data_IF_946758175279
#
_entry.id   IF_946758175279
#
_cell.length_a   1.000
_cell.length_b   1.000
_cell.length_c   1.000
_cell.angle_alpha   90.00
_cell.angle_beta   90.00
_cell.angle_gamma   90.00
#
_symmetry.space_group_name_H-M   'P 1'
#
loop_
_entity.id
_entity.type
_entity.pdbx_description
1 polymer ?
#
# COMPACT_ATOMS: atom_id res chain seq x y z
N UNK A 1 -20.43 -7.89 4.58
CA UNK A 1 -19.77 -9.19 4.96
C UNK A 1 -18.76 -8.75 4.35
N UNK A 2 -17.68 -8.96 5.13
CA UNK A 2 -16.64 -8.47 4.63
C UNK A 2 -15.72 -10.17 4.58
N UNK A 3 -15.78 -10.43 2.86
CA UNK A 3 -15.44 -11.53 2.43
C UNK A 3 -13.72 -11.48 1.83
N UNK A 4 -12.61 -12.35 2.83
CA UNK A 4 -11.92 -12.39 2.56
C UNK A 4 -10.88 -13.71 1.99
N UNK A 5 -10.22 -14.07 1.21
CA UNK A 5 -9.70 -15.29 0.75
C UNK A 5 -8.04 -15.45 1.13
N UNK A 6 -7.55 -16.49 1.15
CA UNK A 6 -6.26 -16.70 1.31
C UNK A 6 -6.22 -16.93 -0.48
N UNK A 7 -4.87 -16.80 -0.65
CA UNK A 7 -4.00 -17.02 -2.09
C UNK A 7 -2.90 -17.30 -2.23
N UNK A 8 -2.30 -18.00 -3.58
CA UNK A 8 -1.73 -18.90 -4.48
C UNK A 8 -0.85 -17.15 -4.66
N UNK A 9 0.25 -16.59 -3.64
CA UNK A 9 1.28 -15.63 -3.75
C UNK A 9 2.38 -15.84 -4.91
N UNK A 10 2.57 -14.95 -5.79
CA UNK A 10 3.31 -15.04 -6.99
C UNK A 10 4.61 -14.10 -6.16
N UNK A 11 5.81 -15.07 -6.10
CA UNK A 11 7.04 -14.68 -5.02
C UNK A 11 8.46 -14.56 -6.13
N UNK A 12 9.23 -13.64 -5.76
CA UNK A 12 10.60 -13.92 -6.59
C UNK A 12 11.08 -15.14 -6.14
N UNK A 13 11.68 -15.84 -7.17
CA UNK A 13 12.19 -16.57 -7.18
C UNK A 13 14.08 -16.36 -6.66
N UNK A 14 14.55 -16.19 -5.62
CA UNK A 14 15.50 -15.96 -4.81
C UNK A 14 16.92 -16.80 -5.58
N UNK A 15 16.83 -17.92 -6.56
CA UNK A 15 18.06 -18.61 -7.13
C UNK A 15 17.89 -18.10 -7.83
N UNK A 16 17.27 -16.75 -8.60
CA UNK A 16 17.28 -16.75 -9.81
C UNK A 16 17.62 -14.75 -9.96
N UNK A 17 17.15 -14.37 -8.65
CA UNK A 17 17.15 -12.52 -8.72
C UNK A 17 18.44 -12.25 -7.36
N UNK A 18 18.92 -13.54 -6.84
CA UNK A 18 19.84 -13.04 -5.64
C UNK A 18 18.54 -12.90 -4.20
N UNK A 19 19.21 -11.89 -3.45
CA UNK A 19 18.41 -11.30 -2.53
C UNK A 19 17.03 -10.79 -2.35
N UNK A 20 16.23 -10.41 -1.35
CA UNK A 20 14.93 -9.98 -1.97
C UNK A 20 15.15 -8.41 -1.62
N UNK A 21 16.47 -7.92 -0.81
CA UNK A 21 16.21 -6.20 -0.95
C UNK A 21 16.89 -6.07 -2.41
N UNK A 22 17.15 -6.28 -3.25
CA UNK A 22 17.65 -6.05 -5.00
C UNK A 22 16.50 -5.59 -5.84
N UNK A 23 15.33 -6.53 -5.50
CA UNK A 23 14.04 -6.79 -6.38
C UNK A 23 13.27 -5.56 -5.59
N UNK A 24 12.95 -5.23 -4.48
CA UNK A 24 11.86 -4.11 -4.01
C UNK A 24 12.43 -2.62 -4.58
N UNK A 25 11.04 -2.20 -4.14
CA UNK A 25 11.28 -0.67 -4.69
C UNK A 25 10.00 0.15 -3.56
N UNK A 26 10.38 1.68 -3.34
CA UNK A 26 9.49 1.91 -2.58
C UNK A 26 8.22 2.25 -3.35
N UNK A 27 6.95 2.61 -2.61
CA UNK A 27 5.69 2.89 -3.51
C UNK A 27 6.04 4.12 -5.09
N UNK A 28 5.09 3.22 -5.87
CA UNK A 28 5.35 3.85 -7.37
C UNK A 28 5.64 5.85 -6.99
N UNK A 29 4.65 6.13 -6.63
CA UNK A 29 4.05 7.77 -6.48
C UNK A 29 5.00 8.26 -5.54
N UNK A 30 5.85 7.80 -4.68
CA UNK A 30 7.32 8.16 -4.21
C UNK A 30 8.74 8.75 -4.92
N UNK A 31 8.96 7.87 -6.07
CA UNK A 31 9.64 7.33 -6.91
C UNK A 31 9.97 8.51 -7.45
N UNK A 32 10.93 9.11 -8.35
CA UNK A 32 11.62 9.92 -8.94
C UNK A 32 12.66 9.58 -10.00
N UNK A 33 12.14 10.31 -11.02
CA UNK A 33 12.72 9.96 -12.24
C UNK A 33 14.21 8.87 -12.03
N UNK A 34 15.44 9.63 -11.43
CA UNK A 34 16.56 9.56 -10.79
C UNK A 34 16.41 8.23 -10.03
N UNK A 35 15.44 8.00 -8.77
CA UNK A 35 15.28 6.63 -8.54
C UNK A 35 15.07 5.65 -9.16
N UNK A 36 13.76 5.94 -10.28
CA UNK A 36 13.49 5.08 -11.12
C UNK A 36 14.81 4.86 -11.52
N UNK A 37 15.62 5.15 -12.19
CA UNK A 37 16.97 4.93 -13.08
C UNK A 37 18.16 3.98 -12.55
N UNK A 38 18.12 4.42 -10.93
CA UNK A 38 18.83 3.36 -10.02
C UNK A 38 18.51 2.08 -9.46
N UNK A 39 16.86 2.13 -9.59
CA UNK A 39 16.31 0.82 -9.46
C UNK A 39 16.49 -0.17 -10.81
N UNK A 40 16.55 0.69 -11.94
CA UNK A 40 16.54 0.09 -12.99
C UNK A 40 17.93 -1.08 -13.25
N UNK A 41 18.85 -0.38 -12.72
CA UNK A 41 20.75 -0.51 -12.42
C UNK A 41 20.74 -1.31 -11.47
N UNK A 42 19.84 -1.34 -10.30
CA UNK A 42 20.11 -2.42 -8.93
C UNK A 42 19.87 -3.80 -9.27
N UNK A 43 19.12 -3.63 -9.78
CA UNK A 43 19.01 -5.15 -11.01
C UNK A 43 17.97 -5.69 -11.68
N UNK A 44 18.22 -6.53 -12.61
CA UNK A 44 17.07 -6.68 -14.22
C UNK A 44 15.65 -6.99 -13.87
N UNK A 45 15.75 -7.44 -12.36
CA UNK A 45 14.43 -7.95 -11.96
C UNK A 45 13.66 -6.98 -10.67
N UNK A 46 13.94 -5.95 -10.83
CA UNK A 46 13.42 -5.04 -10.24
C UNK A 46 12.47 -4.58 -10.17
N UNK A 47 11.08 -4.91 -9.33
CA UNK A 47 9.95 -4.71 -9.63
C UNK A 47 9.76 -2.92 -9.91
N UNK A 48 10.11 -2.36 -9.79
CA UNK A 48 10.00 -1.01 -10.45
C UNK A 48 9.51 -1.71 -12.12
N UNK A 49 9.94 -1.95 -12.49
CA UNK A 49 9.02 -2.70 -13.87
C UNK A 49 7.91 -3.02 -13.91
N UNK A 50 7.56 -3.26 -13.06
CA UNK A 50 5.82 -3.91 -12.72
C UNK A 50 5.55 -2.65 -12.68
N UNK A 51 5.67 -2.15 -11.25
CA UNK A 51 4.76 -0.76 -10.82
C UNK A 51 4.77 0.50 -11.35
N UNK A 52 6.12 0.58 -11.93
CA UNK A 52 6.34 1.87 -12.60
C UNK A 52 7.80 1.66 -14.20
N UNK A 53 6.83 1.11 -15.05
CA UNK A 53 7.59 1.40 -15.92
C UNK A 53 8.39 2.89 -16.91
N UNK A 54 9.01 3.20 -17.18
CA UNK A 54 9.75 4.15 -18.17
C UNK A 54 8.56 4.38 -19.21
N UNK A 55 8.59 5.61 -19.42
CA UNK A 55 7.68 6.81 -20.40
C UNK A 55 8.70 6.44 -21.57
N UNK A 56 8.39 6.75 -23.04
CA UNK A 56 9.11 7.01 -23.79
C UNK A 56 8.39 8.14 -24.71
N UNK A 57 8.94 9.03 -25.67
CA UNK A 57 8.40 10.02 -26.46
C UNK A 57 7.76 8.90 -27.67
N UNK A 58 7.81 8.06 -27.84
CA UNK A 58 7.21 7.25 -29.32
C UNK A 58 6.29 6.19 -28.27
N UNK A 59 5.39 6.53 -27.26
CA UNK A 59 4.47 5.59 -26.49
C UNK A 59 3.74 6.17 -26.98
N UNK A 60 2.82 5.00 -27.92
CA UNK A 60 1.62 5.22 -28.32
C UNK A 60 0.41 3.94 -27.32
N UNK A 61 -1.32 4.52 -28.08
CA UNK A 61 -2.14 3.82 -26.96
C UNK A 61 -2.01 2.17 -27.43
N UNK A 62 -1.11 1.34 -28.09
CA UNK A 62 -0.36 -0.55 -28.21
C UNK A 62 0.78 -0.08 -27.55
N UNK A 63 1.65 0.05 -27.15
CA UNK A 63 2.91 0.14 -27.17
C UNK A 63 3.27 1.48 -25.91
N UNK A 64 3.26 1.23 -24.81
CA UNK A 64 3.27 1.95 -23.48
C UNK A 64 4.33 1.08 -22.20
N UNK A 65 4.29 2.36 -21.09
CA UNK A 65 4.51 1.82 -20.44
C UNK A 65 3.76 0.57 -19.15
N UNK A 66 2.39 0.35 -19.84
CA UNK A 66 1.52 -0.76 -18.92
C UNK A 66 1.68 -1.89 -19.77
N UNK A 67 1.92 -1.60 -21.42
CA UNK A 67 2.15 -3.02 -22.13
C UNK A 67 3.47 -3.54 -21.79
N UNK A 68 4.32 -2.17 -21.74
CA UNK A 68 5.80 -3.07 -20.99
C UNK A 68 5.62 -4.03 -19.53
N UNK A 69 5.23 -3.03 -18.92
CA UNK A 69 4.82 -3.80 -17.37
C UNK A 69 3.97 -5.78 -17.92
N UNK A 70 3.14 -5.29 -18.31
CA UNK A 70 2.07 -6.88 -18.68
C UNK A 70 3.69 -7.79 -19.98
N UNK A 71 3.69 -7.72 -20.30
CA UNK A 71 5.07 -8.56 -21.24
C UNK A 71 6.33 -8.48 -20.48
N UNK A 72 6.39 -7.90 -19.32
CA UNK A 72 7.86 -8.01 -18.59
C UNK A 72 6.99 -8.82 -17.26
N UNK A 73 5.54 -8.65 -16.75
CA UNK A 73 4.83 -9.90 -15.98
C UNK A 73 5.07 -11.43 -16.70
N UNK A 74 4.53 -11.48 -17.26
CA UNK A 74 4.35 -12.00 -17.72
C UNK A 74 6.03 -12.95 -18.67
N UNK A 75 6.78 -12.02 -19.13
CA UNK A 75 8.00 -12.70 -19.29
C UNK A 75 8.84 -13.51 -17.96
N UNK A 76 8.74 -13.25 -16.77
CA UNK A 76 8.88 -12.98 -15.32
C UNK A 76 8.31 -14.26 -14.56
N UNK A 77 6.77 -14.54 -14.99
CA UNK A 77 6.35 -16.02 -14.78
C UNK A 77 6.59 -17.08 -15.73
N UNK A 78 7.13 -16.86 -16.96
CA UNK A 78 7.88 -17.86 -17.69
C UNK A 78 9.12 -18.05 -17.75
N UNK A 79 9.65 -17.42 -16.81
CA UNK A 79 11.59 -17.43 -16.81
C UNK A 79 11.28 -17.83 -15.45
N UNK A 80 10.28 -18.46 -14.66
CA UNK A 80 10.26 -18.89 -13.33
C UNK A 80 11.27 -17.74 -12.58
N UNK A 81 11.14 -16.02 -12.94
CA UNK A 81 11.50 -15.12 -11.92
C UNK A 81 10.62 -15.13 -10.62
N UNK A 82 9.22 -14.86 -11.21
CA UNK A 82 8.51 -15.19 -10.39
C UNK A 82 7.61 -16.44 -10.37
N UNK A 83 7.15 -16.83 -9.49
CA UNK A 83 7.10 -18.38 -8.98
C UNK A 83 5.85 -18.37 -7.90
N UNK A 84 4.74 -18.78 -8.44
CA UNK A 84 3.88 -19.26 -7.56
C UNK A 84 3.61 -20.23 -6.93
N UNK A 85 3.12 -19.80 -5.43
CA UNK A 85 3.33 -21.00 -4.41
C UNK A 85 2.42 -21.97 -5.09
N UNK A 86 2.11 -23.26 -3.84
CA UNK A 86 1.48 -24.33 -4.26
C UNK A 86 0.39 -24.00 -3.65
N UNK A 87 0.35 -23.93 -2.40
CA UNK A 87 -0.89 -24.01 -1.33
C UNK A 87 -1.43 -22.67 -1.50
N UNK A 88 -2.79 -22.60 -1.53
CA UNK A 88 -3.26 -21.59 -0.37
C UNK A 88 -3.23 -20.93 0.60
N UNK A 89 -2.68 -19.54 0.65
CA UNK A 89 -2.49 -19.05 2.19
C UNK A 89 -2.61 -17.81 2.30
N UNK A 90 -2.54 -16.93 3.96
CA UNK A 90 -2.35 -16.00 3.95
C UNK A 90 -0.97 -15.37 4.27
N UNK A 91 -0.62 -14.47 3.78
CA UNK A 91 0.72 -14.25 3.56
C UNK A 91 1.31 -13.04 5.44
N UNK A 92 1.23 -13.45 6.02
CA UNK A 92 2.25 -12.52 7.23
C UNK A 92 3.04 -12.13 7.17
N UNK A 93 3.34 -10.95 7.28
CA UNK A 93 4.13 -9.64 7.67
C UNK A 93 4.40 -8.87 8.43
N UNK A 94 5.62 -8.27 8.79
CA UNK A 94 5.78 -7.74 10.33
C UNK A 94 6.81 -6.56 9.53
N UNK A 95 6.73 -5.27 10.56
CA UNK A 95 7.43 -4.20 9.98
C UNK A 95 8.07 -4.24 11.46
N UNK A 96 9.11 -4.02 11.66
CA UNK A 96 10.05 -3.26 12.81
C UNK A 96 10.27 -1.79 12.78
N UNK A 97 10.36 -0.94 13.18
CA UNK A 97 11.02 0.47 13.04
C UNK A 97 10.72 1.16 14.73
N UNK A 98 11.26 2.34 14.56
CA UNK A 98 11.11 3.52 15.74
C UNK A 98 10.42 4.34 15.67
N UNK A 99 9.34 4.18 17.13
CA UNK A 99 8.71 5.47 16.71
C UNK A 99 8.60 6.34 18.00
N UNK A 100 9.06 7.12 18.58
CA UNK A 100 9.22 8.18 19.15
C UNK A 100 10.54 7.76 20.30
N UNK A 101 11.41 6.57 19.73
CA UNK A 101 12.86 6.67 20.46
C UNK A 101 12.32 5.07 20.85
N UNK A 102 10.97 4.37 20.85
CA UNK A 102 10.34 2.89 21.00
C UNK A 102 10.73 2.37 19.96
N UNK A 103 10.99 0.93 20.40
CA UNK A 103 10.83 0.13 18.66
C UNK A 103 9.46 -0.49 19.05
N UNK A 104 8.98 -0.80 17.37
CA UNK A 104 7.55 -0.68 17.52
C UNK A 104 7.58 -1.81 16.29
N UNK A 105 6.77 -2.95 16.77
CA UNK A 105 6.72 -4.05 15.48
C UNK A 105 5.10 -4.01 15.00
N UNK A 106 5.00 -3.87 13.95
CA UNK A 106 3.54 -3.75 13.26
C UNK A 106 3.21 -5.14 12.59
N UNK A 107 2.49 -5.64 12.78
CA UNK A 107 2.19 -7.42 12.30
C UNK A 107 0.59 -7.40 11.32
N UNK A 108 0.32 -7.84 10.40
CA UNK A 108 -0.42 -7.80 9.79
C UNK A 108 -0.02 -8.96 8.87
N UNK A 109 -1.38 -9.57 8.00
CA UNK A 109 -1.35 -10.19 6.79
C UNK A 109 -1.68 -9.80 5.30
N UNK A 110 -1.44 -9.97 4.47
CA UNK A 110 -2.22 -9.95 3.16
C UNK A 110 -3.38 -11.19 2.78
N UNK A 111 -4.51 -10.26 2.35
CA UNK A 111 -5.44 -11.41 1.63
C UNK A 111 -6.28 -10.69 0.86
N UNK A 112 -6.56 -11.67 0.13
CA UNK A 112 -7.56 -10.77 -1.04
C UNK A 112 -8.92 -10.52 -0.41
N UNK A 113 -9.19 -9.61 -0.87
CA UNK A 113 -10.70 -8.77 0.02
C UNK A 113 -11.45 -8.74 -0.77
N UNK A 114 -12.84 -8.88 -1.26
CA UNK A 114 -13.69 -8.58 -1.48
C UNK A 114 -14.39 -7.07 -2.54
N UNK A 115 -14.27 -6.61 -2.99
CA UNK A 115 -14.86 -5.14 -3.34
C UNK A 115 -16.00 -4.85 -3.53
N UNK A 116 -16.74 -3.84 -2.52
CA UNK A 116 -17.96 -3.30 -2.62
C UNK A 116 -18.30 -1.78 -2.79
N UNK A 117 -19.19 -1.59 -2.90
CA UNK A 117 -19.54 0.02 -2.60
C UNK A 117 -19.60 0.28 -1.21
N UNK A 118 -18.92 1.81 -0.92
CA UNK A 118 -18.74 2.09 0.47
C UNK A 118 -19.94 2.22 1.21
N UNK A 119 -20.96 2.26 0.72
CA UNK A 119 -22.27 2.56 1.00
C UNK A 119 -22.84 1.66 1.70
N UNK A 120 -22.11 0.38 1.24
CA UNK A 120 -22.44 -1.01 1.91
C UNK A 120 -21.79 -0.82 3.82
N UNK A 121 -21.08 -0.05 3.96
CA UNK A 121 -20.47 0.09 4.84
C UNK A 121 -19.68 -0.56 6.07
N UNK A 122 -19.00 -1.99 5.29
CA UNK A 122 -18.27 -2.43 5.59
C UNK A 122 -17.15 -2.41 5.75
N UNK A 123 -16.57 -1.62 3.81
CA UNK A 123 -15.43 -0.78 3.51
C UNK A 123 -15.88 0.26 4.25
N UNK A 124 -14.73 0.95 4.96
CA UNK A 124 -14.80 2.47 5.46
C UNK A 124 -13.37 3.36 4.89
N UNK A 125 -13.72 4.14 3.67
CA UNK A 125 -12.71 5.39 3.64
C UNK A 125 -12.78 6.48 4.65
N UNK A 126 -11.59 7.13 4.20
CA UNK A 126 -11.09 8.51 5.01
C UNK A 126 -10.77 9.41 4.39
N UNK A 127 -10.91 9.37 3.07
CA UNK A 127 -10.46 10.48 2.46
C UNK A 127 -11.37 10.39 1.30
N UNK A 128 -11.13 11.70 0.14
CA UNK A 128 -11.89 11.66 -1.02
C UNK A 128 -10.69 11.33 -1.78
N UNK A 129 -10.70 10.90 -3.18
CA UNK A 129 -9.99 10.80 -4.43
C UNK A 129 -9.99 11.30 -5.47
N UNK A 130 -8.86 11.51 -6.20
CA UNK A 130 -8.65 12.37 -7.33
C UNK A 130 -8.63 11.59 -8.92
N UNK A 131 -9.27 12.02 -10.12
CA UNK A 131 -9.39 11.37 -10.80
C UNK A 131 -8.13 10.62 -11.52
N UNK A 132 -7.45 11.71 -11.75
CA UNK A 132 -6.21 11.27 -12.85
C UNK A 132 -5.09 10.11 -11.98
N UNK A 133 -5.32 9.70 -10.86
CA UNK A 133 -4.57 8.52 -10.00
C UNK A 133 -5.34 7.47 -10.52
N UNK A 134 -6.64 7.48 -10.55
CA UNK A 134 -7.34 5.86 -10.91
C UNK A 134 -7.26 5.61 -12.27
N UNK A 135 -7.06 6.62 -13.04
CA UNK A 135 -6.65 6.15 -14.06
C UNK A 135 -5.71 5.58 -14.69
N UNK A 136 -4.36 5.57 -14.07
CA UNK A 136 -3.16 5.58 -14.03
C UNK A 136 -3.24 3.67 -13.65
N UNK A 137 -3.69 3.23 -12.67
CA UNK A 137 -4.05 2.10 -12.27
C UNK A 137 -4.74 1.20 -12.73
N UNK A 138 -6.06 1.88 -13.58
CA UNK A 138 -6.77 1.16 -14.24
C UNK A 138 -6.14 0.28 -15.40
N UNK A 139 -5.62 1.71 -16.21
CA UNK A 139 -4.38 0.90 -17.18
C UNK A 139 -3.59 0.25 -16.90
N UNK A 140 -2.95 0.44 -15.61
CA UNK A 140 -1.83 -1.15 -15.21
C UNK A 140 -2.61 -2.20 -15.20
N UNK A 141 -4.01 -2.41 -14.32
CA UNK A 141 -4.69 -3.56 -13.69
C UNK A 141 -5.07 -3.91 -14.87
N UNK A 142 -5.41 -3.04 -15.56
CA UNK A 142 -6.34 -3.84 -16.84
C UNK A 142 -4.84 -4.66 -17.99
N UNK A 143 -3.81 -3.93 -18.18
CA UNK A 143 -2.74 -4.62 -18.81
C UNK A 143 -1.79 -5.75 -18.14
N UNK A 144 -2.31 -6.00 -17.02
CA UNK A 144 -1.16 -6.81 -15.82
C UNK A 144 -2.23 -8.04 -15.21
N UNK A 145 -3.89 -7.61 -15.51
CA UNK A 145 -4.43 -8.35 -14.42
C UNK A 145 -3.76 -8.72 -13.45
N UNK A 146 -3.09 -7.92 -12.49
CA UNK A 146 -2.50 -7.99 -11.24
C UNK A 146 -2.61 -7.05 -10.45
N UNK A 147 -2.42 -7.24 -9.16
CA UNK A 147 -1.97 -6.24 -8.12
C UNK A 147 -0.97 -6.50 -7.76
N UNK A 148 -0.29 -5.27 -7.74
CA UNK A 148 1.48 -4.82 -7.59
C UNK A 148 1.28 -4.10 -5.76
N UNK A 149 0.52 -3.59 -5.53
CA UNK A 149 0.47 -2.70 -4.78
C UNK A 149 -1.19 -2.68 -3.36
N UNK A 150 -0.71 -3.60 -2.37
CA UNK A 150 -1.70 -3.88 -1.69
C UNK A 150 -2.58 -2.85 -1.15
N UNK A 151 -3.52 -2.82 -0.60
CA UNK A 151 -4.24 -1.28 0.25
C UNK A 151 -3.72 -1.90 1.76
N UNK A 152 -3.62 -0.35 2.40
CA UNK A 152 -3.50 -0.62 4.08
C UNK A 152 -4.92 -0.67 4.82
N UNK A 153 -5.23 -1.79 5.04
CA UNK A 153 -6.09 -2.17 6.02
C UNK A 153 -6.42 -2.03 7.57
N UNK A 154 -7.69 -1.51 8.43
CA UNK A 154 -7.14 -1.85 9.63
C UNK A 154 -8.43 -2.50 10.18
N UNK A 155 -8.31 -3.31 11.05
CA UNK A 155 -9.94 -4.26 11.51
C UNK A 155 -9.18 -4.25 13.01
N UNK A 156 -10.79 -4.47 13.63
CA UNK A 156 -10.58 -4.42 15.04
C UNK A 156 -10.72 -5.97 15.61
N UNK A 157 -9.89 -6.67 16.45
CA UNK A 157 -9.58 -7.59 17.17
C UNK A 157 -9.42 -7.13 18.55
N UNK A 158 -9.78 -6.68 19.32
CA UNK A 158 -9.71 -6.55 21.13
C UNK A 158 -9.10 -7.89 21.68
N UNK A 159 -9.47 -9.13 21.17
CA UNK A 159 -9.18 -10.22 21.77
C UNK A 159 -7.98 -11.03 21.43
N UNK A 160 -7.29 -10.48 20.25
CA UNK A 160 -6.23 -10.17 19.31
C UNK A 160 -5.80 -12.16 19.43
N UNK A 161 -7.13 -12.47 18.76
CA UNK A 161 -7.31 -13.68 18.57
C UNK A 161 -6.54 -14.26 17.02
N UNK A 162 -6.97 -13.27 16.07
CA UNK A 162 -5.70 -13.44 14.76
C UNK A 162 -4.75 -12.98 15.39
N UNK A 163 -4.02 -11.90 15.94
CA UNK A 163 -3.22 -11.91 16.52
C UNK A 163 -2.21 -12.83 16.92
N UNK A 164 -2.81 -13.37 17.70
CA UNK A 164 -2.13 -15.03 18.69
C UNK A 164 -2.15 -16.09 17.38
N UNK A 165 -2.74 -16.01 16.42
CA UNK A 165 -2.22 -16.99 14.75
C UNK A 165 -1.71 -16.65 14.49
N UNK A 166 -1.49 -15.37 13.80
CA UNK A 166 -0.41 -14.59 13.40
C UNK A 166 1.09 -15.00 13.95
N UNK A 167 1.15 -14.73 15.29
CA UNK A 167 2.11 -14.78 16.13
C UNK A 167 2.69 -16.12 16.37
N UNK A 168 1.96 -17.13 15.62
CA UNK A 168 2.46 -18.67 15.85
C UNK A 168 3.39 -18.68 14.48
N UNK A 169 2.77 -18.05 13.58
CA UNK A 169 3.07 -18.88 12.21
C UNK A 169 4.46 -17.72 11.85
N UNK A 170 4.54 -16.79 12.92
CA UNK A 170 6.14 -16.05 12.94
C UNK A 170 7.03 -16.35 13.88
N UNK A 171 7.00 -18.02 14.45
CA UNK A 171 7.85 -18.77 15.35
C UNK A 171 8.34 -19.83 14.10
N UNK A 172 8.30 -19.63 13.02
CA UNK A 172 9.52 -20.20 11.38
C UNK A 172 9.75 -19.28 11.25
N UNK A 173 10.60 -19.98 10.02
CA UNK A 173 11.45 -19.03 9.47
C UNK A 173 10.84 -18.39 8.14
N UNK A 174 11.47 -16.57 8.18
CA UNK A 174 10.75 -15.99 7.46
C UNK A 174 11.01 -16.04 5.95
N UNK A 175 9.92 -16.31 4.98
CA UNK A 175 10.80 -16.51 3.49
C UNK A 175 11.68 -15.32 2.97
N UNK A 176 11.27 -14.23 3.63
CA UNK A 176 11.74 -13.15 2.74
C UNK A 176 12.25 -12.27 4.56
N UNK A 177 13.12 -11.38 3.94
CA UNK A 177 13.84 -10.07 5.12
C UNK A 177 14.44 -9.27 4.69
N UNK A 178 13.69 -7.99 4.88
CA UNK A 178 14.49 -6.66 3.78
C UNK A 178 14.83 -5.37 4.88
N UNK A 179 15.87 -5.32 5.00
CA UNK A 179 15.98 -3.94 5.47
C UNK A 179 15.99 -3.11 4.50
N UNK A 180 14.87 -1.85 4.91
CA UNK A 180 15.51 -0.57 3.60
C UNK A 180 14.54 0.90 5.08
N UNK A 181 15.47 1.33 5.23
CA UNK A 181 15.48 2.72 5.39
C UNK A 181 15.48 2.62 7.51
N UNK A 182 15.98 1.69 7.58
CA UNK A 182 16.09 1.64 9.29
C UNK A 182 14.55 0.98 9.78
N UNK A 183 13.87 -0.15 8.45
CA UNK A 183 12.77 -0.88 8.82
C UNK A 183 13.31 -2.05 8.60
N UNK A 184 12.82 -2.90 9.31
CA UNK A 184 13.49 -4.19 9.14
C UNK A 184 11.68 -4.92 8.92
N UNK A 185 11.69 -5.66 7.36
CA UNK A 185 10.29 -5.98 7.33
C UNK A 185 10.37 -7.53 6.17
N UNK A 186 9.78 -8.61 7.30
CA UNK A 186 9.66 -10.01 7.47
C UNK A 186 8.46 -10.28 6.49
N UNK A 187 8.37 -11.73 6.06
CA UNK A 187 6.91 -12.42 5.57
C UNK A 187 7.48 -13.81 5.96
N UNK A 188 5.97 -14.37 6.08
CA UNK A 188 5.85 -15.98 6.17
C UNK A 188 4.74 -15.98 5.66
N UNK A 189 4.21 -17.48 5.46
CA UNK A 189 3.42 -18.05 4.76
C UNK A 189 2.40 -18.95 6.28
N UNK A 190 1.48 -18.21 5.89
CA UNK A 190 -0.03 -19.13 6.81
C UNK A 190 -0.80 -19.99 5.81
N UNK A 191 -0.60 -21.70 5.76
CA UNK A 191 -1.32 -21.97 4.59
C UNK A 191 -2.30 -23.27 5.27
N UNK A 192 -2.00 -23.14 7.00
CA UNK A 192 -2.47 -24.41 7.69
C UNK A 192 -4.50 -23.64 7.62
N UNK A 193 -4.95 -25.26 7.13
CA UNK A 193 -6.60 -25.24 7.00
C UNK A 193 -6.93 -24.50 8.15
N UNK A 194 -7.20 -25.06 9.15
CA UNK A 194 -7.94 -24.90 10.06
C UNK A 194 -7.60 -23.04 10.37
N UNK A 195 -6.60 -22.38 10.43
CA UNK A 195 -6.47 -21.39 10.90
C UNK A 195 -6.70 -20.09 9.50
N UNK A 196 -6.63 -21.06 8.11
CA UNK A 196 -7.43 -20.45 7.10
C UNK A 196 -9.09 -19.71 7.00
N UNK A 197 -9.97 -21.34 7.62
CA UNK A 197 -10.85 -20.99 7.52
C UNK A 197 -11.50 -20.39 8.97
N UNK A 198 -10.88 -20.44 10.08
CA UNK A 198 -11.23 -19.28 11.07
C UNK A 198 -10.82 -17.93 10.49
N UNK A 199 -10.18 -17.29 9.73
CA UNK A 199 -9.79 -16.32 9.22
C UNK A 199 -10.27 -15.90 8.57
N UNK A 200 -11.13 -16.46 7.99
CA UNK A 200 -11.85 -15.95 6.74
C UNK A 200 -13.42 -15.42 7.47
N UNK A 201 -13.55 -16.65 8.60
CA UNK A 201 -14.93 -16.86 9.22
C UNK A 201 -14.57 -15.82 10.13
N UNK A 202 -13.77 -15.29 10.72
CA UNK A 202 -13.68 -13.81 11.51
C UNK A 202 -13.87 -12.61 10.86
N UNK A 203 -13.95 -12.88 9.80
CA UNK A 203 -13.95 -11.40 8.78
C UNK A 203 -15.38 -11.01 8.59
N UNK A 204 -16.08 -11.86 8.35
CA UNK A 204 -18.01 -12.00 7.90
C UNK A 204 -18.64 -10.80 8.65
N UNK A 205 -18.01 -10.29 9.77
CA UNK A 205 -19.08 -9.40 10.66
C UNK A 205 -18.24 -8.28 10.99
N UNK A 206 -16.75 -8.11 9.98
CA UNK A 206 -15.61 -7.08 10.17
C UNK A 206 -16.25 -5.82 9.58
N UNK A 207 -15.66 -4.87 9.92
CA UNK A 207 -15.11 -3.65 8.95
C UNK A 207 -14.08 -3.69 9.00
N UNK A 208 -13.56 -3.22 7.83
CA UNK A 208 -12.54 -2.62 7.17
C UNK A 208 -11.83 -1.44 7.01
N UNK A 209 -11.27 -0.52 7.71
CA UNK A 209 -10.96 0.59 7.61
C UNK A 209 -9.94 0.85 6.80
N UNK A 210 -10.06 1.78 5.55
CA UNK A 210 -8.90 1.94 4.16
C UNK A 210 -7.77 2.46 5.20
N UNK A 211 -6.72 2.43 5.57
CA UNK A 211 -5.76 3.71 6.37
C UNK A 211 -4.74 4.22 4.86
N UNK A 212 -4.57 3.40 3.48
CA UNK A 212 -3.95 4.07 2.63
C UNK A 212 -4.53 2.92 1.59
N UNK A 213 -4.25 3.36 0.16
CA UNK A 213 -5.36 2.98 -0.95
C UNK A 213 -6.73 3.20 -1.37
N UNK A 214 -7.08 4.18 -1.27
CA UNK A 214 -8.65 4.27 -1.62
C UNK A 214 -8.11 4.44 -3.26
N UNK A 215 -7.79 5.22 -3.91
CA UNK A 215 -7.86 5.07 -5.20
C UNK A 215 -7.36 4.08 -6.03
N UNK A 216 -6.63 3.12 -5.05
CA UNK A 216 -6.69 1.37 -5.87
C UNK A 216 -7.38 0.75 -5.74
N UNK A 217 -8.39 0.81 -4.38
CA UNK A 217 -9.72 0.38 -3.71
C UNK A 217 -10.78 0.75 -5.11
N UNK A 218 -10.95 2.07 -5.40
CA UNK A 218 -12.37 2.14 -6.38
C UNK A 218 -11.22 1.79 -7.76
N UNK A 219 -10.46 1.83 -7.89
CA UNK A 219 -9.88 1.21 -9.09
C UNK A 219 -10.17 -0.15 -9.30
N UNK A 220 -9.99 -0.88 -8.31
CA UNK A 220 -10.58 -2.31 -8.56
C UNK A 220 -11.87 -2.38 -8.10
N UNK A 221 -12.87 -1.93 -7.61
CA UNK A 221 -14.01 -1.66 -7.51
C UNK A 221 -14.63 -1.17 -9.25
N UNK A 222 -14.47 -0.51 -9.48
CA UNK A 222 -14.78 -0.03 -10.92
C UNK A 222 -14.07 -1.50 -12.20
N UNK A 223 -12.53 -1.88 -11.81
CA UNK A 223 -12.54 -2.70 -12.83
C UNK A 223 -13.79 -4.50 -12.76
N UNK A 224 -13.83 -4.79 -11.40
CA UNK A 224 -14.83 -5.58 -11.21
C UNK A 224 -16.06 -5.25 -12.03
N UNK A 225 -16.85 -4.01 -11.64
CA UNK A 225 -18.20 -3.73 -12.38
C UNK A 225 -17.96 -3.85 -13.94
N UNK A 226 -16.87 -3.25 -14.63
CA UNK A 226 -16.28 -3.33 -15.66
C UNK A 226 -16.28 -4.92 -16.41
N UNK A 227 -15.87 -5.82 -15.49
CA UNK A 227 -15.42 -6.83 -16.12
C UNK A 227 -15.76 -8.38 -15.14
N UNK A 228 -17.03 -7.68 -14.34
CA UNK A 228 -17.22 -8.68 -13.76
C UNK A 228 -17.87 -10.38 -14.43
N UNK A 229 -18.21 -10.02 -15.80
CA UNK A 229 -18.61 -11.42 -16.54
C UNK A 229 -17.78 -11.77 -17.54
N UNK A 230 -16.32 -11.46 -17.32
CA UNK A 230 -15.87 -11.66 -18.49
C UNK A 230 -14.37 -12.12 -17.68
N UNK A 231 -13.91 -11.38 -16.46
CA UNK A 231 -12.77 -11.55 -15.91
C UNK A 231 -13.05 -12.55 -14.19
N UNK A 232 -12.90 -13.90 -14.00
CA UNK A 232 -12.96 -14.55 -12.48
C UNK A 232 -12.18 -13.64 -12.09
N UNK A 233 -13.05 -13.67 -10.95
CA UNK A 233 -12.55 -13.40 -9.70
C UNK A 233 -12.17 -11.84 -9.69
N UNK A 234 -12.35 -11.23 -10.10
CA UNK A 234 -11.90 -9.41 -10.49
C UNK A 234 -12.81 -8.76 -9.12
N UNK A 235 -13.86 -9.18 -8.36
CA UNK A 235 -14.40 -8.75 -7.16
C UNK A 235 -13.17 -8.09 -6.11
N UNK A 236 -12.16 -9.30 -6.34
CA UNK A 236 -11.32 -9.47 -5.00
C UNK A 236 -9.78 -8.57 -5.20
N UNK A 237 -9.83 -7.68 -4.61
CA UNK A 237 -8.12 -6.95 -4.01
C UNK A 237 -7.52 -6.98 -3.39
N UNK A 238 -5.97 -7.06 -3.45
CA UNK A 238 -4.97 -7.32 -2.43
C UNK A 238 -5.10 -6.18 -1.55
N UNK A 239 -4.99 -6.85 -0.28
CA UNK A 239 -4.90 -5.86 1.09
C UNK A 239 -4.13 -6.54 2.10
N UNK A 240 -3.16 -5.44 2.85
CA UNK A 240 -2.42 -5.91 3.97
C UNK A 240 -3.67 -5.29 5.01
N UNK A 241 -3.55 -6.23 5.73
CA UNK A 241 -4.68 -5.97 6.99
C UNK A 241 -3.94 -6.42 8.26
N UNK A 242 -4.03 -5.29 9.48
CA UNK A 242 -3.81 -5.07 10.37
C UNK A 242 -4.24 -4.70 11.73
N UNK A 243 -4.52 -5.53 12.97
CA UNK A 243 -5.28 -5.14 13.94
C UNK A 243 -5.13 -3.66 14.37
N UNK A 244 -6.05 -3.08 14.57
CA UNK A 244 -6.27 -1.67 15.33
C UNK A 244 -5.70 -1.59 16.24
N UNK A 245 -6.08 -2.36 17.08
CA UNK A 245 -6.12 -2.33 18.63
C UNK A 245 -4.34 -2.95 19.22
N UNK A 246 -3.45 -3.26 18.19
CA UNK A 246 -2.10 -3.93 18.35
C UNK A 246 -0.64 -2.63 18.96
N UNK A 247 -1.46 -1.59 19.08
CA UNK A 247 -0.54 -0.13 19.37
C UNK A 247 0.34 0.15 18.74
N UNK A 248 0.43 -0.76 17.41
CA UNK A 248 1.70 -0.75 16.39
C UNK A 248 1.07 0.15 15.43
N UNK A 249 0.63 1.14 15.75
CA UNK A 249 0.14 2.15 14.41
C UNK A 249 0.74 3.69 14.49
N UNK A 250 2.12 3.80 13.82
CA UNK A 250 2.02 5.46 13.85
C UNK A 250 1.07 5.92 12.75
N UNK A 251 0.68 7.43 13.20
CA UNK A 251 -0.27 8.25 12.21
C UNK A 251 0.48 9.52 12.40
N UNK A 252 0.87 9.93 11.32
CA UNK A 252 2.03 11.17 11.06
C UNK A 252 0.69 12.35 11.15
N UNK A 253 1.03 13.57 10.80
CA UNK A 253 0.16 14.50 10.59
C UNK A 253 0.37 15.16 8.98
N UNK A 254 -0.05 15.55 7.90
CA UNK A 254 0.34 16.11 6.64
C UNK A 254 0.74 17.41 6.91
N UNK A 255 1.79 18.20 6.88
CA UNK A 255 2.22 19.97 6.71
C UNK A 255 1.96 20.12 5.07
N UNK A 256 1.41 20.79 4.90
CA UNK A 256 1.12 21.65 3.37
C UNK A 256 2.26 22.94 3.51
N UNK A 257 3.27 22.94 2.57
CA UNK A 257 3.66 24.06 2.13
C UNK A 257 3.12 24.55 0.75
N UNK A 258 2.64 25.51 0.79
CA UNK A 258 2.31 26.45 -0.22
C UNK A 258 3.41 27.49 -1.06
N UNK A 259 3.16 27.35 -2.33
CA UNK A 259 4.43 28.07 -3.22
C UNK A 259 3.44 29.25 -3.65
N UNK A 260 3.42 30.65 -3.66
CA UNK A 260 3.17 31.46 -3.79
C UNK A 260 3.10 31.95 -5.39
N UNK A 261 1.78 32.40 -6.24
CA UNK A 261 2.29 33.29 -7.18
C UNK A 261 3.24 34.41 -7.45
N UNK A 262 3.70 34.75 -8.53
CA UNK A 262 4.51 35.89 -8.58
C UNK A 262 3.75 37.15 -9.81
N UNK A 263 3.48 37.99 -9.28
CA UNK A 263 2.87 38.12 -8.34
C UNK A 263 2.29 37.44 -6.93
N UNK A 264 2.50 38.05 -5.76
CA UNK A 264 1.46 37.64 -4.62
C UNK A 264 1.52 38.92 -3.99
N UNK A 265 -0.46 38.95 -3.47
CA UNK A 265 -0.96 39.92 -2.73
C UNK A 265 -1.28 39.03 -1.57
N UNK A 266 -0.21 38.82 -0.22
CA UNK A 266 0.31 38.60 0.83
C UNK A 266 -1.31 39.37 1.67
N UNK A 267 -1.25 40.66 1.35
CA UNK A 267 -2.44 40.99 2.33
C UNK A 267 -4.28 40.32 1.71
N UNK A 268 -4.56 40.79 0.34
CA UNK A 268 -5.54 40.03 -0.04
C UNK A 268 -5.50 38.46 0.52
N UNK A 269 -4.39 37.60 0.15
CA UNK A 269 -4.30 36.02 0.73
C UNK A 269 -4.80 36.13 2.06
N UNK A 270 -3.88 36.76 2.81
CA UNK A 270 -4.67 36.43 4.40
C UNK A 270 -5.86 36.95 4.75
N UNK A 271 -6.60 37.69 4.14
CA UNK A 271 -8.10 38.31 4.51
C UNK A 271 -8.50 37.31 3.69
N UNK A 272 -8.37 36.47 3.12
CA UNK A 272 -9.34 35.33 2.34
C UNK A 272 -8.93 34.12 3.64
N UNK A 273 -8.21 33.73 3.69
CA UNK A 273 -7.53 32.50 4.77
C UNK A 273 -8.19 32.92 6.12
N UNK A 274 -8.53 34.34 6.36
CA UNK A 274 -8.80 34.83 7.73
C UNK A 274 -10.25 34.40 8.08
N UNK A 275 -11.07 33.99 7.12
CA UNK A 275 -12.59 33.98 6.72
C UNK A 275 -12.52 32.35 7.45
N UNK A 276 -11.73 31.63 6.94
CA UNK A 276 -11.94 30.30 7.38
C UNK A 276 -11.37 29.45 8.30
N UNK A 277 -9.96 30.07 8.97
CA UNK A 277 -8.79 30.20 9.69
C UNK A 277 -8.74 31.17 11.13
N UNK A 278 -8.07 30.44 11.81
CA UNK A 278 -7.28 31.51 12.89
C UNK A 278 -5.70 31.54 12.26
N UNK A 279 -5.60 32.78 12.16
CA UNK A 279 -3.88 32.87 11.69
C UNK A 279 -3.07 33.23 12.89
N UNK A 280 -1.91 33.14 13.19
CA UNK A 280 -0.82 33.61 14.22
C UNK A 280 0.44 33.70 13.33
N UNK A 281 0.90 34.37 13.52
CA UNK A 281 2.21 34.99 12.90
C UNK A 281 3.66 34.25 13.72
N UNK A 282 4.32 33.27 13.51
CA UNK A 282 5.60 32.68 13.88
C UNK A 282 6.46 33.55 13.24
N UNK A 283 7.38 34.61 14.68
CA UNK A 283 8.48 34.77 14.00
C UNK A 283 9.83 34.25 12.88
N UNK A 284 10.37 35.27 12.38
CA UNK A 284 11.84 34.85 11.67
C UNK A 284 12.89 34.19 12.51
N UNK A 285 12.93 32.79 12.40
CA UNK A 285 14.09 32.26 13.17
C UNK A 285 13.61 31.19 14.66
N UNK A 286 12.40 30.77 14.25
CA UNK A 286 11.99 30.40 15.35
C UNK A 286 12.35 28.92 15.61
N UNK A 287 13.11 28.21 16.10
CA UNK A 287 13.48 26.81 16.08
C UNK A 287 12.84 25.99 16.00
N UNK A 288 12.80 24.95 15.21
CA UNK A 288 12.35 23.79 15.06
C UNK A 288 11.46 23.05 15.99
N UNK A 289 11.95 23.27 16.92
CA UNK A 289 11.29 22.62 18.50
C UNK A 289 9.41 23.58 18.50
N UNK A 290 9.82 24.83 18.46
CA UNK A 290 8.64 25.56 18.88
C UNK A 290 7.95 25.31 17.66
N UNK A 291 8.17 25.76 16.11
CA UNK A 291 7.43 25.19 14.97
C UNK A 291 6.39 24.08 15.44
N UNK A 292 7.14 23.20 15.42
CA UNK A 292 6.60 21.69 15.92
C UNK A 292 5.49 21.42 16.86
N UNK A 293 5.49 22.40 18.34
CA UNK A 293 5.21 22.32 19.31
C UNK A 293 3.64 23.19 18.64
N UNK A 294 4.20 24.18 18.44
CA UNK A 294 2.76 24.92 17.49
C UNK A 294 2.20 24.18 16.87
N UNK A 295 2.57 22.93 15.78
CA UNK A 295 1.52 21.89 15.20
C UNK A 295 1.01 21.34 15.85
N UNK A 296 1.48 20.75 16.65
CA UNK A 296 1.07 19.58 17.66
C UNK A 296 -0.01 20.31 18.71
N UNK A 297 0.28 21.25 19.14
CA UNK A 297 -0.55 22.23 19.92
C UNK A 297 -2.36 22.56 18.98
N UNK A 298 -2.39 22.84 17.75
CA UNK A 298 -3.34 23.10 17.15
C UNK A 298 -4.64 21.44 16.59
N UNK A 299 -3.50 20.68 16.66
CA UNK A 299 -4.24 19.85 16.42
C UNK A 299 -4.87 18.63 18.01
N UNK A 300 -4.71 19.32 18.81
CA UNK A 300 -5.08 19.04 19.87
C UNK A 300 -6.62 19.84 20.29
N UNK A 301 -6.87 20.77 19.37
CA UNK A 301 -8.27 21.49 19.23
C UNK A 301 -9.61 21.34 19.53
#
# INVERSE_FOLDING_TARGET
MVDIAPFRGLLFNQRKVGPTDQVTAPPYDVISPEQQEALYKKNPYNVVRLILEKQYPEDDKKNNRYTRSSVTFNKWIEDEVLVQDKNHGFYVYSQEYTFEGESVCRVGFFARVRTEDFDSGNICPHEFTLAKAKQDRMNLLKACRANFSPIFGLFSDPSGEIDAILGQAMKGDPFAVIEENGVINKAWRLNDAEKLAFITEYFNDKKILIADGHHRYETALNYYNENRNEVDDSAHVMMFLTNLEAQSLAVYPIHRLIKCPTPFDEAEFMNQIENYFSVEPIDEGVEKNKIRKALDSADAG
#
